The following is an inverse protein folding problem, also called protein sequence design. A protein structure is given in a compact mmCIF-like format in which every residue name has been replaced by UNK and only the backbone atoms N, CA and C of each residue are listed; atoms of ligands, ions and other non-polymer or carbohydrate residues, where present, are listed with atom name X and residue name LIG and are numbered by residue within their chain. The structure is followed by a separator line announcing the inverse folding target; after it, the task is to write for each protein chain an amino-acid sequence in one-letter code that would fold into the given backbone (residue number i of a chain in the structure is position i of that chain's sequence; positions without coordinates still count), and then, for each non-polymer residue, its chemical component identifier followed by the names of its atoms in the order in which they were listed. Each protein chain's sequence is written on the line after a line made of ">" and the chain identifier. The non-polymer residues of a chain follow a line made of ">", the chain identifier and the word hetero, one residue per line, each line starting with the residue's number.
data_IF_916006153275
#
_entry.id   IF_916006153275
#
_cell.length_a   1.000
_cell.length_b   1.000
_cell.length_c   1.000
_cell.angle_alpha   90.00
_cell.angle_beta   90.00
_cell.angle_gamma   90.00
#
_symmetry.space_group_name_H-M   'P 1'
#
loop_
_entity.id
_entity.type
_entity.pdbx_description
1 polymer ?
#
# COMPACT_ATOMS: atom_id res chain seq x y z
N UNK A 1 6.61 -16.08 0.56
CA UNK A 1 6.67 -15.99 -0.76
C UNK A 1 5.46 -14.13 -0.98
N UNK A 2 5.98 -13.88 -1.76
CA UNK A 2 5.58 -12.55 -2.11
C UNK A 2 4.37 -12.87 -2.59
N UNK A 3 3.35 -11.60 -2.13
CA UNK A 3 1.82 -11.12 -2.87
C UNK A 3 1.81 -9.95 -3.60
N UNK A 4 1.14 -9.41 -4.43
CA UNK A 4 0.80 -8.13 -4.86
C UNK A 4 -0.15 -7.67 -4.34
N UNK A 5 0.52 -6.43 -3.84
CA UNK A 5 -1.03 -5.65 -2.96
C UNK A 5 -1.18 -3.91 -4.08
N UNK A 6 -2.18 -3.63 -3.85
CA UNK A 6 -2.49 -2.26 -4.04
C UNK A 6 -2.88 -1.36 -2.90
N UNK A 7 -2.16 -0.72 -2.76
CA UNK A 7 -2.09 0.50 -1.32
C UNK A 7 -2.80 2.17 -2.02
N UNK A 8 -3.90 2.29 -1.84
CA UNK A 8 -4.85 3.29 -1.89
C UNK A 8 -4.25 4.06 -0.81
N UNK A 9 -3.81 5.69 -1.01
CA UNK A 9 -3.27 6.15 0.14
C UNK A 9 -3.75 7.78 -0.64
N UNK A 10 -3.99 8.50 0.74
CA UNK A 10 -4.47 9.96 0.37
C UNK A 10 -3.36 10.88 0.29
N UNK A 11 -2.77 11.48 -0.59
CA UNK A 11 -2.00 12.72 -0.85
C UNK A 11 -2.46 14.00 -1.43
N UNK A 12 -2.38 15.14 -0.44
CA UNK A 12 -3.04 16.18 -0.30
C UNK A 12 -4.25 16.76 -0.60
N UNK A 13 -4.51 16.57 -2.13
CA UNK A 13 -6.18 16.76 -2.46
C UNK A 13 -6.81 15.34 -3.37
N UNK A 14 -5.65 14.45 -3.76
CA UNK A 14 -6.19 13.21 -4.39
C UNK A 14 -5.42 11.96 -3.56
N UNK A 15 -6.69 11.07 -4.14
CA UNK A 15 -6.04 9.55 -3.95
C UNK A 15 -5.14 8.91 -4.83
N UNK A 16 -4.34 8.10 -4.56
CA UNK A 16 -3.13 7.92 -5.38
C UNK A 16 -3.32 5.92 -5.42
N UNK A 17 -3.08 5.62 -5.84
CA UNK A 17 -3.12 3.75 -6.05
C UNK A 17 -2.06 3.51 -6.26
N UNK A 18 -1.01 2.76 -5.37
CA UNK A 18 0.59 2.06 -5.92
C UNK A 18 0.17 0.31 -5.62
N UNK A 19 0.77 0.07 -6.17
CA UNK A 19 0.77 -1.33 -6.51
C UNK A 19 2.45 -2.12 -6.07
N UNK A 20 2.52 -3.16 -4.33
CA UNK A 20 3.53 -3.76 -4.40
C UNK A 20 4.20 -4.87 -3.54
N UNK A 21 5.08 -5.51 -3.89
CA UNK A 21 4.87 -6.75 -3.32
C UNK A 21 5.08 -6.91 -1.80
N UNK A 22 4.74 -7.94 -1.14
CA UNK A 22 4.33 -7.91 0.20
C UNK A 22 4.22 -9.65 1.10
N UNK A 23 4.40 -9.75 1.84
CA UNK A 23 4.72 -11.12 2.47
C UNK A 23 2.85 -11.16 3.05
N UNK A 24 2.08 -10.02 3.53
CA UNK A 24 0.75 -9.80 3.97
C UNK A 24 0.32 -8.39 3.80
N UNK A 25 -0.98 -8.63 4.23
CA UNK A 25 -1.59 -6.53 4.48
C UNK A 25 -0.98 -5.64 5.30
N UNK A 26 -0.63 -6.53 6.19
CA UNK A 26 0.36 -5.47 7.44
C UNK A 26 1.95 -5.48 6.90
N UNK A 27 2.75 -6.51 6.58
CA UNK A 27 3.53 -6.14 5.53
C UNK A 27 3.99 -5.14 4.88
N UNK A 28 2.62 -5.38 3.63
CA UNK A 28 2.55 -3.67 2.79
C UNK A 28 2.47 -2.58 3.56
N UNK A 29 1.40 -2.55 4.74
CA UNK A 29 1.29 -1.36 5.58
C UNK A 29 2.87 -0.86 6.15
N UNK A 30 3.92 -1.78 6.65
CA UNK A 30 5.14 -1.16 7.06
C UNK A 30 5.70 -0.96 5.56
N UNK A 31 6.06 -1.87 4.97
CA UNK A 31 6.62 -1.44 4.02
C UNK A 31 6.27 0.01 3.02
N UNK A 32 4.69 0.73 3.00
CA UNK A 32 4.32 1.41 2.54
C UNK A 32 4.71 2.96 3.68
N UNK A 33 4.20 2.78 5.00
CA UNK A 33 5.30 3.86 5.57
C UNK A 33 6.33 4.05 5.80
N UNK A 34 7.63 3.07 5.52
CA UNK A 34 8.54 3.43 5.04
C UNK A 34 9.41 4.37 4.63
N UNK A 35 8.66 3.54 2.92
CA UNK A 35 9.06 4.89 2.02
C UNK A 35 7.92 6.14 2.05
N UNK A 36 6.64 6.25 2.46
CA UNK A 36 5.79 7.52 2.30
C UNK A 36 5.40 7.56 3.90
N UNK A 37 6.20 8.38 4.37
CA UNK A 37 5.70 8.03 6.19
C UNK A 37 5.10 9.19 6.37
N UNK A 38 4.69 10.22 5.36
CA UNK A 38 4.07 11.50 5.60
C UNK A 38 2.27 11.14 4.98
N UNK A 39 1.99 10.11 4.18
CA UNK A 39 1.30 10.07 3.90
C UNK A 39 0.14 8.88 4.52
N UNK A 40 -1.00 9.05 4.29
CA UNK A 40 -2.16 7.91 4.91
C UNK A 40 -2.99 7.23 4.13
N UNK A 41 -2.75 5.51 4.20
CA UNK A 41 -3.39 4.77 3.78
C UNK A 41 -5.17 4.91 4.07
N UNK A 42 -5.62 4.65 2.91
CA UNK A 42 -6.77 4.48 2.55
C UNK A 42 -7.32 3.50 2.82
N UNK A 43 -6.83 2.84 1.98
CA UNK A 43 -7.21 0.77 1.44
C UNK A 43 -5.75 0.06 0.92
N UNK A 44 -5.98 -0.90 1.54
CA UNK A 44 -4.88 -1.97 0.71
C UNK A 44 -5.67 -3.29 0.39
N UNK A 45 -5.59 -3.38 -0.84
CA UNK A 45 -6.24 -5.13 -1.41
C UNK A 45 -5.40 -5.70 -1.90
N UNK A 46 -5.38 -7.04 -1.65
CA UNK A 46 -4.48 -8.17 -2.37
C UNK A 46 -5.30 -8.39 -3.66
N UNK A 47 -4.28 -7.92 -4.65
CA UNK A 47 -4.19 -8.32 -6.48
C UNK A 47 -4.15 -9.57 -6.12
N UNK A 48 -4.99 -10.57 -6.75
CA UNK A 48 -5.62 -12.04 -6.86
C UNK A 48 -5.35 -12.18 -8.74
N UNK A 49 -4.70 -12.99 -8.80
CA UNK A 49 -4.87 -13.52 -10.20
C UNK A 49 -5.43 -14.44 -10.75
#
# INVERSE_FOLDING_TARGET
>A
MLRKFKVTYRAVLKHHTVEMQAFSKYDAKQRFYRTYPKYEIIRIEEVTE
#
